data_IF_673166873548
#
_entry.id   IF_673166873548
#
_cell.length_a   1.000
_cell.length_b   1.000
_cell.length_c   1.000
_cell.angle_alpha   90.00
_cell.angle_beta   90.00
_cell.angle_gamma   90.00
#
_symmetry.space_group_name_H-M   'P 1'
#
loop_
_entity.id
_entity.type
_entity.pdbx_description
1 polymer ?
#
# COMPACT_ATOMS: atom_id res chain seq x y z
N UNK A 1 -59.65 0.95 -11.34
CA UNK A 1 -59.65 1.23 -9.25
C UNK A 1 -59.00 -0.07 -8.93
N UNK A 2 -58.54 -0.05 -7.55
CA UNK A 2 -57.95 -1.32 -6.51
C UNK A 2 -57.12 -1.75 -7.08
N UNK A 3 -55.92 -1.82 -6.17
CA UNK A 3 -54.70 -2.51 -6.12
C UNK A 3 -53.83 -3.80 -5.72
N UNK A 4 -52.90 -3.58 -4.85
CA UNK A 4 -52.45 -4.40 -4.05
C UNK A 4 -51.00 -5.48 -4.69
N UNK A 5 -50.24 -6.16 -3.75
CA UNK A 5 -48.62 -5.49 -3.22
C UNK A 5 -47.55 -6.34 -3.73
N UNK A 6 -46.71 -5.79 -3.36
CA UNK A 6 -45.77 -6.38 -3.40
C UNK A 6 -45.08 -7.13 -2.40
N UNK A 7 -44.48 -8.14 -2.19
CA UNK A 7 -43.47 -8.80 -1.22
C UNK A 7 -42.37 -9.17 -1.80
N UNK A 8 -41.34 -8.69 -1.16
CA UNK A 8 -39.79 -9.66 -1.06
C UNK A 8 -39.43 -10.69 -0.98
N UNK A 9 -38.10 -11.18 -1.85
CA UNK A 9 -37.42 -12.52 -1.54
C UNK A 9 -37.47 -13.35 -0.27
N UNK A 10 -37.94 -14.07 -0.10
CA UNK A 10 -37.70 -15.31 1.09
C UNK A 10 -36.48 -16.23 1.23
N UNK A 11 -35.85 -16.07 1.47
CA UNK A 11 -35.00 -16.91 2.43
C UNK A 11 -34.51 -18.02 2.31
N UNK A 12 -32.99 -18.68 2.46
CA UNK A 12 -32.20 -20.10 2.25
C UNK A 12 -33.03 -20.72 2.47
N UNK A 13 -33.39 -21.91 1.83
CA UNK A 13 -33.40 -23.52 1.65
C UNK A 13 -32.59 -24.16 1.73
N UNK A 14 -32.00 -24.28 3.51
CA UNK A 14 -30.83 -25.53 3.75
C UNK A 14 -32.01 -27.14 3.59
N UNK A 15 -31.67 -27.33 2.65
CA UNK A 15 -32.15 -29.04 2.80
C UNK A 15 -31.70 -30.09 1.33
N UNK A 16 -30.25 -30.89 1.79
CA UNK A 16 -30.33 -32.62 1.50
C UNK A 16 -30.32 -32.50 -0.14
N UNK A 17 -29.06 -32.64 -0.83
CA UNK A 17 -28.70 -33.86 -2.04
C UNK A 17 -27.19 -34.07 -1.15
N UNK A 18 -27.41 -35.42 -0.32
CA UNK A 18 -25.95 -36.38 -0.63
C UNK A 18 -26.95 -37.10 -0.85
N UNK A 19 -26.53 -37.87 -2.61
CA UNK A 19 -26.55 -38.94 -3.06
C UNK A 19 -25.20 -39.13 -3.84
N UNK A 20 -24.54 -40.23 -3.59
CA UNK A 20 -23.18 -40.30 -3.82
C UNK A 20 -22.71 -40.94 -5.20
N UNK A 21 -21.27 -40.85 -5.92
CA UNK A 21 -21.10 -41.58 -7.05
C UNK A 21 -19.27 -41.55 -6.46
N UNK A 22 -18.79 -42.75 -6.47
CA UNK A 22 -17.64 -42.75 -5.84
C UNK A 22 -16.95 -42.65 -7.01
N UNK A 23 -15.69 -41.72 -7.09
CA UNK A 23 -15.34 -41.68 -8.80
C UNK A 23 -13.72 -40.70 -8.01
N UNK A 24 -12.31 -41.61 -8.08
CA UNK A 24 -10.79 -41.46 -8.42
C UNK A 24 -10.79 -39.78 -7.90
N UNK A 25 -10.14 -40.21 -6.75
CA UNK A 25 -9.11 -38.72 -6.55
C UNK A 25 -8.73 -37.63 -7.48
N UNK A 26 -9.31 -36.35 -7.11
CA UNK A 26 -8.66 -35.47 -5.69
C UNK A 26 -8.45 -34.22 -6.44
N UNK A 27 -8.81 -33.44 -6.02
CA UNK A 27 -8.38 -31.81 -6.55
C UNK A 27 -7.87 -31.57 -7.30
N UNK A 28 -8.66 -31.19 -8.54
CA UNK A 28 -8.88 -29.59 -9.44
C UNK A 28 -8.88 -28.68 -8.54
N UNK A 29 -7.73 -27.84 -7.93
CA UNK A 29 -7.73 -26.57 -7.59
C UNK A 29 -8.04 -25.79 -8.77
N UNK A 30 -9.71 -25.32 -8.48
CA UNK A 30 -9.68 -24.26 -8.76
C UNK A 30 -8.67 -22.32 -8.71
N UNK A 31 -7.87 -22.60 -9.23
CA UNK A 31 -6.99 -21.25 -9.20
C UNK A 31 -7.42 -20.46 -8.25
N UNK A 32 -6.11 -20.60 -7.13
CA UNK A 32 -5.86 -19.30 -5.74
C UNK A 32 -4.30 -18.99 -7.09
N UNK A 33 -4.19 -17.43 -6.97
CA UNK A 33 -3.00 -17.24 -7.73
C UNK A 33 -2.45 -17.16 -6.29
N UNK A 34 -1.67 -18.24 -6.20
CA UNK A 34 -0.48 -18.64 -5.40
C UNK A 34 0.49 -19.25 -6.23
N UNK A 35 1.15 -19.01 -7.55
CA UNK A 35 1.82 -19.48 -8.15
C UNK A 35 3.36 -19.64 -6.97
N UNK A 36 3.49 -21.67 -6.47
CA UNK A 36 4.21 -22.11 -6.32
C UNK A 36 5.14 -21.96 -6.96
N UNK A 37 6.36 -21.70 -6.98
CA UNK A 37 7.57 -21.92 -7.97
C UNK A 37 8.88 -21.72 -6.36
N UNK A 38 9.05 -23.00 -6.38
CA UNK A 38 10.12 -23.08 -5.13
C UNK A 38 11.33 -22.61 -5.63
N UNK A 39 11.87 -21.99 -3.98
CA UNK A 39 13.07 -21.75 -3.67
C UNK A 39 13.16 -20.33 -4.69
N UNK A 40 12.70 -19.57 -4.63
CA UNK A 40 13.11 -18.16 -4.66
C UNK A 40 13.67 -17.04 -3.32
N UNK A 41 14.54 -18.01 -2.79
CA UNK A 41 15.27 -17.18 -2.46
C UNK A 41 15.74 -16.07 -2.94
N UNK A 42 15.07 -14.51 -2.72
CA UNK A 42 15.35 -13.48 -3.57
C UNK A 42 16.68 -13.21 -3.18
N UNK A 43 17.63 -13.58 -4.81
CA UNK A 43 18.62 -13.00 -4.48
C UNK A 43 19.48 -11.87 -3.77
N UNK A 44 20.18 -11.95 -3.13
CA UNK A 44 21.08 -10.45 -2.12
C UNK A 44 20.75 -9.56 -3.33
N UNK A 45 20.80 -8.50 -3.03
CA UNK A 45 20.64 -7.11 -3.59
C UNK A 45 22.01 -7.22 -4.00
N UNK A 46 22.11 -6.57 -5.49
CA UNK A 46 23.63 -5.86 -5.19
C UNK A 46 23.73 -4.99 -5.02
N UNK A 47 25.14 -4.29 -4.15
CA UNK A 47 25.23 -2.76 -3.66
C UNK A 47 24.30 -1.72 -4.44
N UNK A 48 24.74 -1.83 -5.29
CA UNK A 48 23.92 -0.88 -5.81
C UNK A 48 22.26 -0.78 -6.26
N UNK A 49 21.74 -1.87 -6.23
CA UNK A 49 20.37 -2.09 -5.83
C UNK A 49 20.00 -2.12 -4.54
N UNK A 50 20.56 -2.37 -3.52
CA UNK A 50 20.33 -2.18 -1.99
C UNK A 50 21.29 -0.58 -1.52
N UNK A 51 21.88 0.27 -2.06
CA UNK A 51 21.53 1.58 -2.72
C UNK A 51 20.50 2.37 -3.02
N UNK A 52 20.11 2.20 -3.97
CA UNK A 52 18.71 2.47 -4.86
C UNK A 52 17.79 2.42 -3.87
N UNK A 53 17.75 1.15 -2.91
CA UNK A 53 16.33 0.87 -1.88
C UNK A 53 16.07 1.82 -0.46
N UNK A 54 17.43 1.89 -0.93
CA UNK A 54 17.93 2.99 0.54
C UNK A 54 17.44 4.28 0.54
N UNK A 55 17.91 4.81 -0.89
CA UNK A 55 17.12 6.17 -1.02
C UNK A 55 15.55 6.27 -0.95
N UNK A 56 14.55 5.35 -1.15
CA UNK A 56 13.31 4.82 -1.57
C UNK A 56 13.07 4.81 -0.10
N UNK A 57 13.97 4.21 0.79
CA UNK A 57 13.20 4.32 2.55
C UNK A 57 13.47 5.48 2.84
N UNK A 58 14.41 6.55 2.35
CA UNK A 58 14.71 7.46 2.44
C UNK A 58 13.25 8.28 2.49
N UNK A 59 12.85 8.39 0.89
CA UNK A 59 11.47 8.88 0.24
C UNK A 59 10.14 8.81 1.56
N UNK A 60 10.02 7.31 1.44
CA UNK A 60 9.13 7.11 2.67
C UNK A 60 9.11 7.91 3.86
N UNK A 61 10.62 7.68 4.41
CA UNK A 61 10.43 8.39 5.65
C UNK A 61 10.27 10.00 5.73
N UNK A 62 10.58 10.71 4.22
CA UNK A 62 9.83 12.14 4.07
C UNK A 62 8.70 12.07 4.07
N UNK A 63 7.61 10.85 3.32
CA UNK A 63 6.32 10.59 3.87
C UNK A 63 5.54 10.79 5.21
N UNK A 64 6.07 9.99 5.85
CA UNK A 64 5.95 9.89 7.71
C UNK A 64 6.13 10.89 8.34
N UNK A 65 7.42 11.88 8.09
CA UNK A 65 8.07 13.15 8.62
C UNK A 65 6.25 14.61 7.94
N UNK A 66 5.62 14.07 6.49
CA UNK A 66 5.45 14.78 6.11
C UNK A 66 3.97 14.82 6.89
N UNK A 67 3.09 13.35 7.44
CA UNK A 67 2.09 13.60 8.13
C UNK A 67 2.39 14.02 9.47
N UNK A 68 3.17 14.04 10.06
CA UNK A 68 3.66 14.01 11.42
C UNK A 68 3.54 15.98 11.55
N UNK A 69 4.18 16.58 10.19
CA UNK A 69 4.13 17.98 10.08
C UNK A 69 2.94 17.98 9.78
N UNK A 70 1.92 17.93 9.39
CA UNK A 70 1.09 18.46 8.66
C UNK A 70 -0.24 18.18 10.19
N UNK A 71 0.26 17.33 11.08
CA UNK A 71 -0.89 16.85 11.74
C UNK A 71 -0.15 18.11 13.07
N UNK A 72 0.89 18.56 13.30
CA UNK A 72 1.59 19.64 14.08
C UNK A 72 0.94 21.05 13.44
N UNK A 73 0.74 21.17 12.42
CA UNK A 73 0.38 22.51 11.79
C UNK A 73 -1.05 22.79 11.91
N UNK A 74 -1.72 21.45 12.02
CA UNK A 74 -3.66 21.61 11.81
C UNK A 74 -3.60 20.07 12.54
N UNK A 75 -3.78 19.75 13.78
CA UNK A 75 -4.50 18.68 14.22
C UNK A 75 -5.87 18.52 13.83
N UNK A 76 -7.00 19.08 13.53
CA UNK A 76 -7.78 18.46 12.73
C UNK A 76 -7.86 17.60 11.60
N UNK A 77 -6.76 18.40 10.69
CA UNK A 77 -6.63 17.55 9.51
C UNK A 77 -5.76 15.99 10.03
N UNK A 78 -4.85 16.00 10.95
CA UNK A 78 -3.65 15.14 11.73
C UNK A 78 -5.20 13.93 12.02
N UNK A 79 -6.17 14.36 12.77
CA UNK A 79 -6.90 13.75 13.21
C UNK A 79 -7.91 12.51 12.19
N UNK A 80 -8.33 13.35 10.52
CA UNK A 80 -8.67 12.74 9.93
C UNK A 80 -7.88 12.07 8.90
N UNK A 81 -6.58 12.35 9.19
CA UNK A 81 -5.56 11.10 8.20
C UNK A 81 -4.76 10.07 8.74
N UNK A 82 -5.12 10.17 10.28
CA UNK A 82 -4.49 9.26 11.31
C UNK A 82 -4.11 8.04 10.57
N UNK A 83 -5.07 7.43 10.18
CA UNK A 83 -4.78 5.81 9.63
C UNK A 83 -3.93 5.88 8.54
N UNK A 84 -4.04 6.73 7.45
CA UNK A 84 -3.11 7.19 6.10
C UNK A 84 -1.64 7.51 6.58
N UNK A 85 -1.27 8.30 7.92
CA UNK A 85 -0.09 8.07 8.43
C UNK A 85 0.41 6.77 9.03
N UNK A 86 -0.66 5.86 10.04
CA UNK A 86 -0.05 4.91 10.27
C UNK A 86 0.08 3.53 9.00
N UNK A 87 -0.91 3.63 8.12
CA UNK A 87 -0.29 3.49 6.91
C UNK A 87 1.15 3.31 5.93
N UNK A 88 1.27 5.09 6.02
CA UNK A 88 2.65 5.03 5.62
C UNK A 88 3.75 4.46 6.27
N UNK A 89 3.16 4.86 7.56
CA UNK A 89 4.29 4.14 8.49
C UNK A 89 4.44 2.49 8.21
N UNK A 90 3.99 1.97 8.05
CA UNK A 90 3.71 0.05 7.76
C UNK A 90 4.21 0.26 6.38
N UNK A 91 4.21 0.89 5.02
CA UNK A 91 4.68 0.83 4.77
C UNK A 91 6.40 0.73 4.40
N UNK A 92 6.47 2.08 5.17
CA UNK A 92 8.37 1.78 5.60
C UNK A 92 8.96 1.04 5.79
N UNK A 93 7.97 -0.12 7.08
CA UNK A 93 8.36 -1.18 7.90
C UNK A 93 8.54 -2.15 6.81
N UNK A 94 8.38 -2.43 5.86
CA UNK A 94 8.11 -3.29 4.53
C UNK A 94 9.31 -2.73 3.78
N UNK A 95 9.34 -1.70 3.49
CA UNK A 95 10.41 -1.52 2.06
C UNK A 95 11.57 -1.16 3.21
N UNK A 96 11.94 -0.92 4.63
CA UNK A 96 13.27 -1.60 5.70
C UNK A 96 13.18 -3.12 5.16
N UNK A 97 12.45 -3.80 6.01
CA UNK A 97 12.68 -5.33 5.84
C UNK A 97 12.77 -5.66 4.40
N UNK A 98 12.70 -5.18 3.25
CA UNK A 98 13.15 -5.37 2.05
C UNK A 98 14.91 -4.79 1.83
N UNK A 99 15.08 -3.80 2.45
CA UNK A 99 16.41 -3.67 2.16
C UNK A 99 17.50 -3.87 3.73
N UNK A 100 17.58 -5.22 3.85
CA UNK A 100 18.28 -5.71 4.74
C UNK A 100 19.91 -5.17 4.67
N UNK A 101 20.42 -3.97 5.49
CA UNK A 101 21.66 -2.84 5.16
C UNK A 101 21.83 -1.59 4.69
N UNK A 102 20.44 -1.31 4.99
CA UNK A 102 20.34 0.33 4.28
C UNK A 102 20.38 1.18 5.98
N UNK A 103 21.00 1.47 6.19
CA UNK A 103 21.47 2.47 7.32
C UNK A 103 20.52 3.34 7.56
N UNK A 104 19.27 3.91 8.42
CA UNK A 104 18.47 4.79 8.47
C UNK A 104 19.72 6.24 8.26
N UNK A 105 19.39 6.62 7.09
CA UNK A 105 20.05 7.73 6.64
C UNK A 105 19.10 9.14 7.42
N UNK A 106 19.64 10.13 7.82
CA UNK A 106 18.88 11.34 8.51
C UNK A 106 18.11 11.52 7.77
N UNK A 107 16.15 11.36 8.17
CA UNK A 107 15.28 12.17 6.95
C UNK A 107 16.07 13.91 6.33
N UNK A 108 16.47 13.59 5.08
CA UNK A 108 17.05 15.15 4.37
C UNK A 108 15.44 15.64 4.63
N UNK A 109 15.74 17.07 6.16
CA UNK A 109 14.64 17.45 6.63
C UNK A 109 13.77 17.91 5.86
N UNK A 110 12.44 17.93 5.79
CA UNK A 110 11.30 18.11 5.14
C UNK A 110 11.28 19.24 5.66
N UNK A 111 11.28 21.13 5.12
CA UNK A 111 10.58 21.71 5.69
C UNK A 111 9.02 21.48 5.75
N UNK A 112 8.66 22.18 7.05
CA UNK A 112 7.11 22.16 7.27
C UNK A 112 6.58 22.77 6.20
N UNK A 113 5.18 22.58 6.48
CA UNK A 113 3.82 23.35 5.58
C UNK A 113 4.46 24.71 5.71
N UNK A 114 3.99 25.18 4.64
CA UNK A 114 4.08 27.00 4.58
C UNK A 114 3.31 27.66 5.46
N UNK A 115 3.86 28.48 6.87
CA UNK A 115 3.13 29.00 8.03
C UNK A 115 1.82 29.96 7.17
N UNK A 116 0.84 29.41 7.55
CA UNK A 116 -0.68 30.04 7.44
C UNK A 116 -1.56 29.32 5.74
N UNK A 117 -0.57 28.99 5.23
CA UNK A 117 -0.71 28.09 3.89
C UNK A 117 -1.68 26.88 4.08
N UNK A 118 -2.10 26.26 2.84
CA UNK A 118 -2.66 25.26 2.67
C UNK A 118 -2.31 24.15 3.03
N UNK A 119 -2.26 23.45 4.20
CA UNK A 119 -1.73 22.18 4.58
C UNK A 119 -2.22 20.59 4.41
N UNK A 120 -3.07 20.84 4.00
CA UNK A 120 -3.76 19.80 3.41
C UNK A 120 -3.02 19.54 1.51
N UNK A 121 -3.17 20.81 0.80
CA UNK A 121 -2.20 20.90 -0.49
C UNK A 121 -1.19 20.49 -0.29
N UNK A 122 -0.16 20.52 0.29
CA UNK A 122 0.71 20.53 0.97
C UNK A 122 1.04 19.65 1.19
N UNK A 123 0.63 19.29 2.13
CA UNK A 123 0.68 16.88 2.39
C UNK A 123 0.56 16.48 1.12
N UNK A 124 -0.83 16.29 0.35
CA UNK A 124 -1.47 15.91 -1.02
C UNK A 124 -0.06 16.40 -2.03
N UNK A 125 0.99 17.48 -2.24
CA UNK A 125 1.89 17.52 -3.12
C UNK A 125 2.71 16.68 -2.48
N UNK A 126 3.32 16.64 -1.76
CA UNK A 126 4.53 15.66 -0.84
C UNK A 126 4.17 14.26 -1.22
N UNK A 127 3.00 13.82 -0.85
CA UNK A 127 2.31 12.28 -1.14
C UNK A 127 2.53 11.92 -2.55
N UNK A 128 2.34 13.07 -3.11
CA UNK A 128 2.25 12.87 -4.93
C UNK A 128 3.81 12.67 -5.29
N UNK A 129 4.65 13.61 -5.29
CA UNK A 129 5.93 13.18 -4.96
C UNK A 129 6.60 12.64 -4.57
N UNK A 130 6.52 11.51 -3.38
CA UNK A 130 6.76 10.71 -3.55
C UNK A 130 6.54 9.20 -3.78
N UNK A 131 4.82 9.44 -4.72
CA UNK A 131 4.54 8.59 -5.27
C UNK A 131 5.26 8.41 -6.57
N UNK A 132 5.02 9.67 -7.66
CA UNK A 132 5.96 9.91 -8.80
C UNK A 132 8.14 9.24 -8.59
N UNK A 133 8.71 9.48 -7.15
CA UNK A 133 9.75 8.99 -6.84
C UNK A 133 9.78 7.21 -6.92
N UNK A 134 8.75 6.98 -5.80
CA UNK A 134 8.84 5.19 -6.26
C UNK A 134 8.81 4.46 -7.42
N UNK A 135 7.70 5.39 -8.46
CA UNK A 135 7.53 4.75 -9.96
C UNK A 135 8.23 4.87 -10.31
N UNK A 136 9.36 5.53 -10.70
CA UNK A 136 10.61 6.22 -11.42
C UNK A 136 11.43 4.83 -11.13
N UNK A 137 11.45 4.63 -9.58
CA UNK A 137 12.86 3.78 -9.16
C UNK A 137 12.79 2.01 -9.18
N UNK A 138 10.95 2.13 -9.52
CA UNK A 138 10.42 0.57 -9.91
C UNK A 138 10.68 -0.35 -11.09
N UNK A 139 11.66 0.99 -12.42
CA UNK A 139 12.19 0.84 -13.55
C UNK A 139 13.32 0.60 -12.93
N UNK A 140 14.03 0.54 -12.36
CA UNK A 140 15.83 0.20 -11.81
C UNK A 140 15.80 -0.84 -11.17
N UNK A 141 14.75 -1.43 -10.76
CA UNK A 141 14.66 -2.67 -9.90
C UNK A 141 14.11 -3.93 -10.10
N UNK A 142 15.15 -5.49 -9.80
CA UNK A 142 14.53 -6.46 -10.03
C UNK A 142 13.24 -7.24 -9.69
N UNK A 143 11.88 -7.58 -10.09
CA UNK A 143 10.58 -7.81 -10.26
C UNK A 143 9.85 -7.91 -8.86
N UNK A 144 10.81 -8.56 -7.87
CA UNK A 144 10.18 -8.24 -6.51
C UNK A 144 10.43 -7.40 -5.66
N UNK A 145 11.25 -6.39 -6.14
CA UNK A 145 11.21 -5.22 -5.34
C UNK A 145 10.49 -3.95 -6.11
N UNK A 146 10.62 -4.32 -7.17
CA UNK A 146 9.99 -3.31 -8.65
C UNK A 146 8.47 -3.67 -8.45
N UNK A 147 7.66 -4.87 -7.88
CA UNK A 147 6.40 -4.95 -7.47
C UNK A 147 5.93 -4.46 -5.83
N UNK A 148 6.97 -4.42 -5.37
CA UNK A 148 7.25 -3.86 -4.16
C UNK A 148 6.84 -2.18 -4.22
N UNK A 149 7.97 -1.76 -5.00
CA UNK A 149 7.78 -0.09 -4.95
C UNK A 149 6.97 0.33 -5.77
N UNK A 150 6.35 -0.46 -6.66
CA UNK A 150 5.09 -0.01 -7.59
C UNK A 150 3.28 -0.20 -6.70
N UNK A 151 3.68 -1.24 -5.97
CA UNK A 151 2.48 -1.44 -4.70
C UNK A 151 2.32 -0.03 -3.63
N UNK A 152 3.62 0.30 -3.36
CA UNK A 152 3.98 1.48 -2.33
C UNK A 152 2.93 2.67 -3.30
N UNK A 153 3.69 3.00 -4.29
CA UNK A 153 3.63 4.14 -5.10
C UNK A 153 1.77 3.98 -5.32
N UNK A 154 1.09 3.01 -6.04
CA UNK A 154 -0.29 3.22 -5.92
C UNK A 154 -0.89 2.86 -4.75
N UNK A 155 -0.39 3.03 -3.54
CA UNK A 155 -1.16 3.52 -2.28
C UNK A 155 -1.13 4.85 -2.00
N UNK A 156 0.33 5.02 -2.00
CA UNK A 156 0.31 6.76 -2.25
C UNK A 156 -1.10 7.23 -3.13
N UNK A 157 -0.69 7.13 -4.23
CA UNK A 157 -1.89 7.68 -4.88
C UNK A 157 -3.31 7.73 -4.68
N UNK A 158 -3.83 6.58 -4.42
CA UNK A 158 -5.12 6.32 -3.44
C UNK A 158 -4.99 7.56 -1.97
N UNK A 159 -3.81 7.46 -1.29
CA UNK A 159 -3.90 8.74 -0.65
C UNK A 159 -4.31 10.20 -1.21
N UNK A 160 -3.74 10.69 -2.16
CA UNK A 160 -3.54 11.36 -2.73
C UNK A 160 -4.97 11.73 -3.33
N UNK A 161 -5.86 10.93 -4.05
CA UNK A 161 -7.06 10.99 -4.66
C UNK A 161 -8.16 10.94 -2.97
N UNK A 162 -7.48 10.59 -2.11
CA UNK A 162 -8.47 10.96 -1.08
C UNK A 162 -8.46 12.31 -0.07
N UNK A 163 -6.99 12.96 -0.49
CA UNK A 163 -6.69 14.62 -0.32
C UNK A 163 -7.10 15.11 -1.03
N UNK A 164 -7.43 15.13 -2.18
CA UNK A 164 -8.13 15.39 -3.85
C UNK A 164 -9.54 16.55 -3.02
#
# INVERSE_FOLDING_TARGET
MSPSPAPRPTGFSRRTLLAGVAGTAGLVLLTACTGDDGGNAQAAPTPEEADRLAEQVAVQEGVVAAYAAAAAADPALGDRVAVQAEQAAAQLDRLRAAAPGATSSAPAGTDGPPPGGDVRGWLRDRIGAAADGHEAACADQAAGRAALLGSVAAGLRGQVAVLA
#
